data_IF_513470067972
#
_entry.id   IF_513470067972
#
_cell.length_a   1.000
_cell.length_b   1.000
_cell.length_c   1.000
_cell.angle_alpha   90.00
_cell.angle_beta   90.00
_cell.angle_gamma   90.00
#
_symmetry.space_group_name_H-M   'P 1'
#
loop_
_entity.id
_entity.type
_entity.pdbx_description
1 polymer ?
#
# COMPACT_ATOMS: atom_id res chain seq x y z
N UNK A 1 -9.82 23.30 -2.66
CA UNK A 1 -10.53 22.62 -1.91
C UNK A 1 -9.73 21.50 -0.89
N UNK A 2 -10.04 21.66 0.05
CA UNK A 2 -9.18 20.25 1.57
C UNK A 2 -10.34 19.28 0.81
N UNK A 3 -9.09 18.37 0.97
CA UNK A 3 -9.63 17.07 0.55
C UNK A 3 -9.91 16.26 2.32
N UNK A 4 -10.97 15.61 1.86
CA UNK A 4 -11.32 14.82 3.50
C UNK A 4 -10.79 13.62 3.81
N UNK A 5 -9.91 13.33 4.84
CA UNK A 5 -8.70 12.55 4.57
C UNK A 5 -10.16 11.02 4.97
N UNK A 6 -10.98 10.93 5.35
CA UNK A 6 -11.52 9.96 5.84
C UNK A 6 -12.34 9.24 4.49
N UNK A 7 -13.05 9.92 3.43
CA UNK A 7 -13.07 9.91 2.13
C UNK A 7 -12.28 9.15 1.39
N UNK A 8 -10.95 10.01 1.63
CA UNK A 8 -9.69 9.42 0.71
C UNK A 8 -9.50 7.87 0.99
N UNK A 9 -9.37 7.47 2.77
CA UNK A 9 -8.88 6.25 3.27
C UNK A 9 -9.93 5.31 3.37
N UNK A 10 -10.80 5.84 3.11
CA UNK A 10 -12.32 4.46 2.64
C UNK A 10 -11.89 4.41 0.67
N UNK A 11 -11.91 5.45 0.25
CA UNK A 11 -11.81 4.99 -0.98
C UNK A 11 -10.33 4.05 -1.74
N UNK A 12 -9.29 4.60 -0.76
CA UNK A 12 -8.04 3.82 -0.69
C UNK A 12 -8.24 1.91 -0.34
N UNK A 13 -8.82 2.38 0.69
CA UNK A 13 -9.48 0.49 1.22
C UNK A 13 -10.06 -0.10 0.20
N UNK A 14 -11.36 0.36 -0.42
CA UNK A 14 -11.89 -0.02 -1.24
C UNK A 14 -11.07 -0.30 -2.60
N UNK A 15 -10.18 0.11 -2.84
CA UNK A 15 -9.53 -0.28 -4.28
C UNK A 15 -8.28 -1.24 -3.89
N UNK A 16 -7.94 -1.14 -2.71
CA UNK A 16 -6.78 -2.31 -2.23
C UNK A 16 -7.58 -3.46 -1.90
N UNK A 17 -9.00 -3.62 -2.13
CA UNK A 17 -9.77 -4.54 -1.73
C UNK A 17 -9.77 -5.47 -3.33
N UNK A 18 -9.51 -4.69 -4.09
CA UNK A 18 -9.63 -5.23 -5.46
C UNK A 18 -8.61 -5.96 -5.83
N UNK A 19 -7.14 -5.85 -4.84
CA UNK A 19 -6.02 -6.23 -5.01
C UNK A 19 -5.65 -8.18 -4.61
N UNK A 20 -5.58 -9.02 -5.33
CA UNK A 20 -6.02 -10.46 -4.78
C UNK A 20 -4.47 -11.30 -4.48
N UNK A 21 -4.08 -11.87 -3.30
CA UNK A 21 -2.88 -12.44 -3.70
C UNK A 21 -3.16 -13.88 -4.17
N UNK A 22 -2.48 -14.38 -4.89
CA UNK A 22 -2.93 -15.74 -6.06
C UNK A 22 -2.53 -16.62 -5.45
N UNK A 23 -1.60 -16.45 -4.21
CA UNK A 23 -1.69 -18.17 -3.65
C UNK A 23 -2.58 -18.02 -2.16
N UNK A 24 -3.15 -17.42 -2.05
CA UNK A 24 -4.68 -17.69 -0.97
C UNK A 24 -6.04 -17.20 -1.66
N UNK A 25 -5.69 -16.49 -2.73
CA UNK A 25 -7.07 -16.28 -3.28
C UNK A 25 -7.94 -15.09 -2.41
N UNK A 26 -6.92 -14.38 -1.40
CA UNK A 26 -7.96 -13.21 -0.59
C UNK A 26 -6.98 -12.46 -1.00
N UNK A 27 -7.95 -11.18 -0.88
CA UNK A 27 -7.59 -10.09 -0.91
C UNK A 27 -6.58 -9.40 0.14
N UNK A 28 -5.85 -8.32 -0.28
CA UNK A 28 -4.56 -7.99 0.72
C UNK A 28 -5.12 -7.11 2.49
N UNK A 29 -6.26 -6.30 1.79
CA UNK A 29 -6.76 -5.55 2.86
C UNK A 29 -7.26 -6.68 4.04
N UNK A 30 -8.24 -8.14 3.79
CA UNK A 30 -8.39 -8.95 4.36
C UNK A 30 -7.40 -9.66 4.91
N UNK A 31 -6.44 -10.20 4.44
CA UNK A 31 -4.67 -10.86 4.81
C UNK A 31 -4.07 -9.82 5.81
N UNK A 32 -4.97 -8.38 6.00
CA UNK A 32 -3.79 -7.70 6.75
C UNK A 32 -2.44 -7.22 6.39
N UNK A 33 -2.01 -7.17 5.00
CA UNK A 33 -0.77 -7.30 4.69
C UNK A 33 -0.28 -5.44 5.02
N UNK A 34 -1.91 -4.76 5.26
CA UNK A 34 -1.49 -3.44 5.04
C UNK A 34 -1.94 -2.79 6.26
N UNK A 35 -0.94 -2.36 7.34
CA UNK A 35 -1.06 -2.08 8.06
C UNK A 35 -0.67 -0.27 8.23
N UNK A 36 -1.61 -0.20 9.63
CA UNK A 36 -1.49 1.58 9.90
C UNK A 36 -1.70 2.62 8.82
N UNK A 37 -2.50 2.21 7.89
CA UNK A 37 -3.24 2.93 6.79
C UNK A 37 -3.92 4.07 7.53
N UNK A 38 -3.41 5.79 6.86
CA UNK A 38 -3.57 7.04 7.14
C UNK A 38 -3.49 7.75 6.07
N UNK A 39 -4.20 8.86 6.34
CA UNK A 39 -4.70 9.69 5.08
C UNK A 39 -4.34 11.21 5.91
N UNK A 40 -3.21 12.08 5.08
CA UNK A 40 -3.43 13.49 5.94
C UNK A 40 -4.29 14.51 4.86
N UNK A 41 -4.10 15.58 5.65
CA UNK A 41 -5.17 16.67 5.15
C UNK A 41 -4.66 16.91 3.67
N UNK A 42 -3.79 16.32 2.72
CA UNK A 42 -3.28 17.23 1.55
C UNK A 42 -2.93 15.92 0.66
N UNK A 43 -4.01 14.38 1.60
CA UNK A 43 -4.14 13.21 0.32
C UNK A 43 -2.82 12.40 0.49
N UNK A 44 -1.29 12.95 1.71
CA UNK A 44 -0.79 11.81 1.50
C UNK A 44 -1.14 10.60 2.27
N UNK A 45 -0.98 9.32 1.64
CA UNK A 45 -1.08 8.23 2.19
C UNK A 45 0.20 7.89 2.86
N UNK A 46 -0.16 7.17 4.04
CA UNK A 46 1.33 6.79 4.99
C UNK A 46 0.33 5.26 5.28
N UNK A 47 1.43 4.13 5.16
CA UNK A 47 0.96 2.44 5.51
C UNK A 47 1.86 2.25 5.33
N UNK A 48 1.88 0.89 5.90
CA UNK A 48 2.99 -0.50 6.38
C UNK A 48 2.79 -1.17 5.70
N UNK A 49 3.50 -2.20 4.67
CA UNK A 49 3.46 -3.41 3.62
C UNK A 49 4.03 -4.43 4.49
N UNK A 50 3.07 -5.65 5.00
CA UNK A 50 4.14 -6.89 5.49
C UNK A 50 3.48 -7.82 4.83
N UNK A 51 4.40 -8.16 4.03
CA UNK A 51 3.85 -9.98 3.15
C UNK A 51 3.81 -10.52 4.08
N UNK A 52 3.10 -11.89 3.67
CA UNK A 52 2.51 -12.78 4.12
C UNK A 52 3.63 -14.27 4.61
N UNK A 53 4.51 -13.26 4.18
CA UNK A 53 6.06 -14.45 5.01
C UNK A 53 6.85 -13.24 4.61
N UNK A 54 8.45 -13.57 5.37
CA UNK A 54 9.29 -13.39 5.47
C UNK A 54 10.26 -13.18 4.02
N UNK A 55 10.02 -14.65 2.92
CA UNK A 55 10.37 -15.14 2.16
C UNK A 55 8.91 -15.06 0.88
N UNK A 56 8.55 -14.73 1.02
CA UNK A 56 7.36 -14.22 0.16
C UNK A 56 7.81 -13.76 -1.27
N UNK A 57 7.75 -14.43 -2.09
CA UNK A 57 8.27 -14.18 -3.78
C UNK A 57 7.31 -13.16 -4.60
N UNK A 58 6.63 -12.92 -4.19
CA UNK A 58 5.53 -11.84 -4.53
C UNK A 58 5.30 -10.29 -4.06
N UNK A 59 6.11 -10.40 -3.07
CA UNK A 59 6.37 -9.03 -2.10
C UNK A 59 6.56 -8.14 -2.80
N UNK A 60 7.38 -8.28 -4.15
CA UNK A 60 7.84 -6.86 -4.66
C UNK A 60 6.32 -6.44 -5.88
N UNK A 61 6.01 -7.59 -6.35
CA UNK A 61 4.94 -7.84 -7.55
C UNK A 61 3.84 -6.94 -6.45
N UNK A 62 3.25 -7.66 -5.53
CA UNK A 62 2.22 -6.99 -4.48
C UNK A 62 2.39 -5.37 -3.91
N UNK A 63 3.63 -5.42 -3.75
CA UNK A 63 4.73 -4.09 -3.06
C UNK A 63 3.87 -2.92 -4.56
N UNK A 64 4.40 -2.92 -5.78
CA UNK A 64 4.02 -2.79 -6.56
C UNK A 64 2.62 -2.16 -6.99
N UNK A 65 2.03 -3.29 -7.04
CA UNK A 65 0.05 -3.01 -7.91
C UNK A 65 -0.29 -2.30 -6.64
N UNK A 66 0.20 -2.29 -5.05
CA UNK A 66 -0.61 -1.96 -3.96
C UNK A 66 -0.22 -0.24 -3.93
N UNK A 67 0.94 0.23 -4.85
CA UNK A 67 1.56 1.69 -4.48
C UNK A 67 0.80 2.12 -6.10
N UNK A 68 0.54 1.42 -7.11
CA UNK A 68 -0.11 1.70 -8.01
C UNK A 68 -1.55 2.04 -7.90
N UNK A 69 -2.39 1.15 -7.02
CA UNK A 69 -3.67 1.17 -7.10
C UNK A 69 -3.67 2.32 -5.88
N UNK A 70 -2.81 2.46 -5.24
CA UNK A 70 -3.22 3.85 -4.09
C UNK A 70 -3.04 5.11 -5.22
N UNK A 71 -2.05 5.19 -5.81
CA UNK A 71 -1.82 6.49 -6.70
C UNK A 71 -2.87 6.62 -7.72
N UNK A 72 -4.14 5.59 -7.96
CA UNK A 72 -5.01 6.15 -9.08
C UNK A 72 -6.10 6.38 -8.24
N UNK A 73 -6.57 6.22 -6.62
CA UNK A 73 -7.22 6.98 -6.00
C UNK A 73 -7.42 8.24 -6.41
N UNK A 74 -8.78 8.84 -6.80
CA UNK A 74 -8.86 10.46 -6.60
C UNK A 74 -8.34 10.65 -4.75
N UNK A 75 -7.89 12.12 -5.06
CA UNK A 75 -7.63 12.95 -3.63
C UNK A 75 -6.36 12.23 -3.66
N UNK A 76 -5.40 11.68 -3.93
CA UNK A 76 -4.29 11.06 -3.44
C UNK A 76 -3.34 11.59 -3.93
N UNK A 77 -2.69 12.57 -3.41
CA UNK A 77 -1.14 13.46 -4.03
C UNK A 77 0.04 12.83 -3.55
N UNK A 78 -0.28 12.16 -3.10
CA UNK A 78 1.44 11.14 -2.91
C UNK A 78 1.11 10.02 -1.72
N UNK A 79 2.22 9.11 -1.63
CA UNK A 79 2.17 8.24 -0.99
C UNK A 79 3.55 7.61 0.09
N UNK A 80 3.37 7.39 0.76
CA UNK A 80 4.93 6.81 1.78
C UNK A 80 4.27 5.33 2.21
N UNK A 81 5.15 4.28 1.76
CA UNK A 81 5.29 3.15 2.41
C UNK A 81 6.49 2.75 2.92
N UNK A 82 6.56 1.54 3.91
CA UNK A 82 7.08 1.27 4.62
C UNK A 82 7.03 -0.30 4.68
N UNK A 83 7.99 -1.21 3.75
CA UNK A 83 7.73 -2.57 3.68
C UNK A 83 8.59 -3.19 5.10
N UNK A 84 8.01 -3.80 5.87
CA UNK A 84 8.07 -4.63 7.33
C UNK A 84 8.29 -6.21 7.03
N UNK A 85 8.84 -6.87 7.90
CA UNK A 85 8.59 -8.15 8.37
C UNK A 85 9.10 -8.98 7.21
N UNK A 86 10.10 -8.62 5.67
CA UNK A 86 10.79 -9.05 4.87
C UNK A 86 12.30 -9.18 4.40
N UNK A 87 12.56 -10.11 4.55
CA UNK A 87 14.30 -10.20 3.51
C UNK A 87 14.49 -9.39 3.19
N UNK A 88 14.22 -8.71 2.08
CA UNK A 88 14.43 -7.91 1.35
C UNK A 88 14.01 -6.16 1.38
N UNK A 89 13.44 -5.92 2.71
CA UNK A 89 12.41 -5.03 2.87
C UNK A 89 13.48 -3.95 2.68
N UNK A 90 14.58 -3.92 2.86
CA UNK A 90 15.51 -2.77 2.79
C UNK A 90 15.86 -1.96 1.43
N UNK A 91 15.54 -3.32 0.66
CA UNK A 91 15.98 -3.09 -0.94
C UNK A 91 14.73 -3.09 -1.52
N UNK A 92 13.45 -3.10 -1.14
CA UNK A 92 12.05 -2.68 -1.59
C UNK A 92 12.29 -1.60 -1.39
N UNK A 93 12.51 -1.15 -0.01
CA UNK A 93 12.06 0.09 0.48
C UNK A 93 12.42 1.48 -0.06
N UNK A 94 13.66 1.22 -0.33
CA UNK A 94 14.64 1.81 -1.79
C UNK A 94 14.27 1.68 -2.58
N UNK A 95 13.78 0.89 -3.27
CA UNK A 95 12.97 1.00 -4.75
C UNK A 95 11.45 1.84 -4.91
N UNK A 96 10.67 1.78 -3.79
CA UNK A 96 9.76 1.86 -3.61
C UNK A 96 9.83 3.95 -3.47
N UNK A 97 10.89 4.16 -2.92
CA UNK A 97 10.81 5.69 -2.53
C UNK A 97 11.30 6.49 -3.79
N UNK A 98 11.90 5.63 -4.87
CA UNK A 98 12.43 6.42 -6.15
C UNK A 98 11.10 6.56 -6.96
N UNK A 99 9.95 6.12 -6.45
CA UNK A 99 8.94 6.75 -7.09
C UNK A 99 7.75 7.42 -6.21
N UNK A 100 8.30 8.24 -5.26
CA UNK A 100 7.60 8.88 -4.22
C UNK A 100 8.40 10.35 -4.83
N UNK A 101 7.17 11.40 -4.62
CA UNK A 101 7.36 12.60 -4.74
C UNK A 101 7.23 13.41 -3.52
#
# INVERSE_FOLDING_TARGET
>A
MSVNPGVVEQAVINQLQQIIDPETGVDVVRMRLIEDLTVDEKGTVNYRFRPSSPLCPLAVTLALQIREAVAQVEGVTGQKVEVVGYVGAKALNALLKEGEE
#
